data_IF_954508750041
#
_entry.id   IF_954508750041
#
_cell.length_a   1.000
_cell.length_b   1.000
_cell.length_c   1.000
_cell.angle_alpha   90.00
_cell.angle_beta   90.00
_cell.angle_gamma   90.00
#
_symmetry.space_group_name_H-M   'P 1'
#
loop_
_entity.id
_entity.type
_entity.pdbx_description
1 polymer ?
#
# COMPACT_ATOMS: atom_id res chain seq x y z
N UNK A 1 18.60 17.31 19.25
CA UNK A 1 18.24 16.44 17.88
C UNK A 1 18.86 15.41 17.98
N UNK A 2 19.35 14.51 19.24
CA UNK A 2 19.69 13.11 19.25
C UNK A 2 18.69 12.14 17.94
N UNK A 3 17.45 12.17 18.18
CA UNK A 3 16.34 11.32 17.34
C UNK A 3 16.57 10.94 15.87
N UNK A 4 17.08 12.34 15.18
CA UNK A 4 17.14 12.62 13.80
C UNK A 4 18.36 11.69 13.37
N UNK A 5 19.37 12.10 14.44
CA UNK A 5 20.68 11.38 14.15
C UNK A 5 20.79 10.18 14.39
N UNK A 6 20.34 9.28 15.25
CA UNK A 6 19.61 7.96 15.69
C UNK A 6 19.36 7.57 14.26
N UNK A 7 18.19 7.77 13.90
CA UNK A 7 17.42 7.28 12.41
C UNK A 7 18.42 7.41 11.29
N UNK A 8 19.58 8.43 11.32
CA UNK A 8 19.66 8.42 10.09
C UNK A 8 21.61 7.45 9.87
N UNK A 9 21.76 7.40 11.62
CA UNK A 9 22.37 6.21 11.45
C UNK A 9 22.42 5.03 11.09
N UNK A 10 21.38 4.61 11.54
CA UNK A 10 20.75 3.18 11.31
C UNK A 10 20.17 3.07 9.93
N UNK A 11 19.84 3.97 9.22
CA UNK A 11 19.25 4.23 7.77
C UNK A 11 21.00 3.79 6.96
N UNK A 12 21.88 4.29 7.55
CA UNK A 12 23.43 4.21 6.98
C UNK A 12 23.77 2.81 7.02
N UNK A 13 23.41 2.54 8.60
CA UNK A 13 23.78 0.95 8.12
C UNK A 13 23.33 0.16 7.87
N UNK A 14 21.82 0.52 7.64
CA UNK A 14 21.02 -0.52 6.61
C UNK A 14 21.33 -0.34 5.21
N UNK A 15 21.82 0.66 4.76
CA UNK A 15 22.27 0.21 3.32
C UNK A 15 23.71 0.25 2.85
N UNK A 16 24.48 0.16 4.15
CA UNK A 16 25.36 -0.82 4.50
C UNK A 16 25.09 -2.54 4.37
N UNK A 17 24.32 -2.98 4.60
CA UNK A 17 23.71 -4.35 4.78
C UNK A 17 23.43 -4.59 3.55
N UNK A 18 22.35 -3.62 2.80
CA UNK A 18 22.02 -3.85 1.69
C UNK A 18 23.04 -4.59 0.52
N UNK A 19 24.43 -3.45 0.56
CA UNK A 19 25.33 -3.57 -0.14
C UNK A 19 26.01 -4.74 0.04
N UNK A 20 26.28 -5.01 1.12
CA UNK A 20 26.96 -6.52 1.59
C UNK A 20 26.48 -7.51 1.62
N UNK A 21 25.42 -7.51 0.88
CA UNK A 21 24.10 -8.81 0.80
C UNK A 21 24.54 -9.05 -1.46
N UNK A 22 24.13 -7.94 -1.57
CA UNK A 22 24.19 -8.34 -2.83
C UNK A 22 24.86 -7.85 -3.53
N UNK A 23 26.14 -7.77 -2.88
CA UNK A 23 27.76 -7.78 -3.61
C UNK A 23 27.88 -6.21 -4.66
N UNK A 24 26.73 -5.36 -5.07
CA UNK A 24 27.06 -4.40 -5.45
C UNK A 24 26.39 -2.86 -5.35
N UNK A 25 27.42 -2.26 -4.71
CA UNK A 25 26.66 -1.00 -4.14
C UNK A 25 25.90 -0.09 -4.99
N UNK A 26 25.95 -0.38 -6.96
CA UNK A 26 25.08 0.20 -7.64
C UNK A 26 24.11 0.42 -7.70
N UNK A 27 23.93 -1.01 -7.03
CA UNK A 27 22.04 -1.53 -6.77
C UNK A 27 21.08 -0.79 -6.18
N UNK A 28 21.91 -1.17 -5.00
CA UNK A 28 21.14 -0.32 -4.01
C UNK A 28 20.97 1.33 -3.65
N UNK A 29 22.06 1.88 -4.16
CA UNK A 29 22.31 3.19 -4.18
C UNK A 29 21.29 4.01 -4.80
N UNK A 30 21.53 3.20 -5.96
CA UNK A 30 20.58 3.66 -7.30
C UNK A 30 18.93 3.97 -6.79
N UNK A 31 18.57 2.92 -6.39
CA UNK A 31 17.01 2.36 -5.52
C UNK A 31 16.72 3.40 -4.66
N UNK A 32 17.67 3.38 -3.68
CA UNK A 32 17.68 4.23 -2.68
C UNK A 32 17.63 5.85 -2.89
N UNK A 33 18.79 6.64 -4.24
CA UNK A 33 18.31 7.60 -4.56
C UNK A 33 16.76 7.87 -5.26
N UNK A 34 16.25 6.95 -5.56
CA UNK A 34 15.01 6.56 -6.54
C UNK A 34 14.24 6.29 -5.84
N UNK A 35 14.32 6.29 -4.40
CA UNK A 35 13.50 6.58 -3.15
C UNK A 35 13.33 7.76 -2.80
N UNK A 36 14.27 8.48 -2.83
CA UNK A 36 14.50 9.48 -1.98
C UNK A 36 13.85 10.77 -3.08
N UNK A 37 13.87 10.40 -4.23
CA UNK A 37 13.37 11.16 -5.30
C UNK A 37 11.78 11.18 -5.67
N UNK A 38 11.62 10.12 -5.26
CA UNK A 38 9.96 9.53 -5.49
C UNK A 38 9.58 10.43 -3.87
N UNK A 39 9.75 10.53 -2.80
CA UNK A 39 9.92 11.31 -1.51
C UNK A 39 9.71 12.38 -1.03
N UNK A 40 10.83 13.24 -2.60
CA UNK A 40 11.02 15.01 -2.40
C UNK A 40 9.85 15.39 -3.64
N UNK A 41 9.63 14.36 -4.91
CA UNK A 41 9.03 14.88 -6.48
C UNK A 41 7.28 14.47 -5.44
N UNK A 42 7.38 13.41 -5.49
CA UNK A 42 5.78 12.60 -5.96
C UNK A 42 4.62 13.58 -5.10
N UNK A 43 4.99 13.49 -3.60
CA UNK A 43 4.04 14.40 -2.84
C UNK A 43 3.38 15.75 -3.37
N UNK A 44 4.15 16.65 -3.86
CA UNK A 44 3.68 17.62 -4.42
C UNK A 44 3.13 17.95 -5.96
N UNK A 45 3.41 16.64 -6.57
CA UNK A 45 2.63 16.36 -7.92
C UNK A 45 1.35 15.73 -7.48
N UNK A 46 0.66 15.62 -6.59
CA UNK A 46 -0.65 14.60 -6.33
C UNK A 46 -1.59 15.33 -5.73
N UNK A 47 -3.23 14.96 -5.97
CA UNK A 47 -3.92 15.49 -5.83
C UNK A 47 -3.96 14.86 -3.77
N UNK A 48 -4.45 15.79 -3.24
CA UNK A 48 -4.63 15.58 -1.90
C UNK A 48 -6.14 15.15 -1.39
N UNK A 49 -6.30 14.55 -1.19
CA UNK A 49 -7.90 14.24 -1.15
C UNK A 49 -8.61 14.59 0.62
N UNK A 50 -7.83 15.12 1.91
CA UNK A 50 -8.00 15.15 2.69
C UNK A 50 -7.14 15.87 3.21
N UNK A 51 -7.26 16.37 4.71
CA UNK A 51 -6.45 17.36 5.07
C UNK A 51 -4.95 16.81 5.55
N UNK A 52 -5.05 15.46 6.26
CA UNK A 52 -4.15 15.16 7.06
C UNK A 52 -3.19 13.67 5.96
N UNK A 53 -4.04 13.26 5.40
CA UNK A 53 -3.75 12.34 4.12
C UNK A 53 -3.13 10.89 4.74
N UNK A 54 -4.33 10.41 6.21
CA UNK A 54 -4.42 9.17 6.91
C UNK A 54 -5.68 9.70 7.85
N UNK A 55 -5.74 8.48 8.01
CA UNK A 55 -6.53 8.26 9.04
C UNK A 55 -6.73 7.15 9.99
N UNK A 56 -6.87 7.06 11.29
CA UNK A 56 -6.88 5.36 12.15
C UNK A 56 -8.20 5.29 12.25
N UNK A 57 -8.61 3.99 12.28
CA UNK A 57 -10.01 3.32 12.69
C UNK A 57 -9.93 2.13 13.18
N UNK A 58 -11.33 1.71 13.85
CA UNK A 58 -11.18 -0.13 13.80
C UNK A 58 -12.14 -0.36 12.46
N UNK A 59 -12.20 -1.56 12.22
CA UNK A 59 -12.92 -2.72 11.64
C UNK A 59 -13.74 -3.15 12.37
N UNK A 60 -15.03 -3.70 11.14
CA UNK A 60 -16.33 -4.06 11.92
C UNK A 60 -15.95 -5.69 12.72
N UNK A 61 -16.27 -5.96 13.78
CA UNK A 61 -15.99 -6.95 15.12
C UNK A 61 -15.91 -8.15 13.99
N UNK A 62 -16.97 -8.48 13.43
CA UNK A 62 -17.73 -9.43 12.53
C UNK A 62 -16.20 -9.62 11.35
N UNK A 63 -15.77 -8.57 10.47
CA UNK A 63 -14.58 -9.04 9.25
C UNK A 63 -13.11 -9.22 10.28
N UNK A 64 -13.35 -8.62 11.74
CA UNK A 64 -12.31 -8.95 12.46
C UNK A 64 -11.78 -10.15 12.94
N UNK A 65 -13.19 -10.77 13.67
CA UNK A 65 -13.11 -12.64 13.90
C UNK A 65 -12.70 -13.46 12.69
N UNK A 66 -13.39 -13.08 11.45
CA UNK A 66 -13.10 -13.68 10.24
C UNK A 66 -11.75 -13.82 9.76
N UNK A 67 -11.04 -12.36 9.63
CA UNK A 67 -9.39 -12.35 9.95
C UNK A 67 -8.60 -13.35 10.89
N UNK A 68 -8.81 -12.63 12.06
CA UNK A 68 -8.54 -13.88 12.97
C UNK A 68 -8.17 -15.11 12.96
N UNK A 69 -9.64 -15.75 12.57
CA UNK A 69 -9.62 -17.43 12.98
C UNK A 69 -9.68 -17.77 11.40
N UNK A 70 -9.27 -17.06 10.76
CA UNK A 70 -8.14 -17.39 9.13
C UNK A 70 -6.81 -17.49 9.15
N UNK A 71 -6.54 -16.20 10.18
CA UNK A 71 -5.19 -16.21 10.20
C UNK A 71 -4.61 -17.12 11.29
N UNK A 72 -5.32 -17.71 12.29
CA UNK A 72 -4.97 -18.57 13.01
C UNK A 72 -4.82 -20.37 12.77
N UNK A 73 -5.54 -20.46 11.95
CA UNK A 73 -5.97 -21.46 11.27
C UNK A 73 -5.38 -22.01 10.34
N UNK A 74 -4.31 -20.68 9.44
CA UNK A 74 -3.57 -20.79 8.29
C UNK A 74 -2.00 -19.91 8.58
N UNK A 75 -1.63 -19.45 10.02
CA UNK A 75 -0.67 -19.11 10.10
C UNK A 75 0.43 -20.02 9.81
N UNK A 76 0.22 -21.41 9.72
CA UNK A 76 1.72 -22.08 9.78
C UNK A 76 2.05 -22.32 8.18
N UNK A 77 1.05 -21.70 7.05
CA UNK A 77 1.02 -21.99 6.03
C UNK A 77 1.68 -20.84 5.36
N UNK A 78 2.56 -20.33 6.49
CA UNK A 78 3.28 -18.80 6.02
C UNK A 78 4.09 -18.97 4.95
N UNK A 79 4.33 -18.52 3.83
CA UNK A 79 5.72 -18.58 2.83
C UNK A 79 6.63 -16.87 2.54
N UNK A 80 7.79 -17.50 2.53
CA UNK A 80 8.38 -16.34 2.53
C UNK A 80 8.36 -15.87 1.40
N UNK A 81 8.10 -14.47 1.33
CA UNK A 81 8.17 -13.81 0.56
C UNK A 81 9.34 -13.57 -0.82
N UNK A 82 8.91 -13.36 -1.98
CA UNK A 82 10.38 -13.17 -2.78
C UNK A 82 9.84 -11.81 -3.38
N UNK A 83 11.30 -10.90 -2.84
CA UNK A 83 11.57 -9.79 -2.84
C UNK A 83 12.55 -9.71 -4.02
N UNK A 84 12.40 -8.52 -4.93
CA UNK A 84 13.17 -8.60 -6.17
C UNK A 84 14.73 -7.66 -5.43
N UNK A 85 15.57 -8.07 -5.71
CA UNK A 85 17.11 -7.99 -5.54
C UNK A 85 17.50 -6.48 -5.51
N UNK A 86 16.65 -5.79 -5.60
CA UNK A 86 16.49 -4.08 -6.20
C UNK A 86 15.80 -3.38 -5.14
N UNK A 87 14.80 -3.94 -4.31
CA UNK A 87 14.04 -3.47 -3.39
C UNK A 87 14.81 -2.99 -2.20
N UNK A 88 14.73 -1.49 -1.99
CA UNK A 88 15.64 -0.65 -0.78
C UNK A 88 13.84 -0.73 0.28
N UNK A 89 12.80 -1.27 0.36
CA UNK A 89 11.86 -0.37 0.55
C UNK A 89 11.53 -1.11 1.88
N UNK A 90 12.17 -2.09 2.31
CA UNK A 90 12.16 -3.06 3.26
C UNK A 90 13.80 -4.01 3.55
N UNK A 91 14.08 -4.34 4.70
CA UNK A 91 15.10 -5.24 4.90
C UNK A 91 15.03 -6.25 4.80
N UNK A 92 14.41 -6.95 3.76
CA UNK A 92 14.15 -8.62 3.20
C UNK A 92 15.55 -9.24 3.07
N UNK A 93 16.59 -8.83 2.78
CA UNK A 93 18.00 -9.55 3.16
C UNK A 93 18.49 -9.94 4.62
N UNK A 94 18.07 -8.88 5.91
CA UNK A 94 17.99 -9.16 7.04
C UNK A 94 17.20 -9.60 7.62
N UNK A 95 15.87 -9.44 7.59
CA UNK A 95 14.54 -10.28 8.09
C UNK A 95 13.56 -9.66 7.14
N UNK A 96 13.31 -10.62 6.32
CA UNK A 96 12.69 -11.76 5.12
C UNK A 96 10.81 -11.53 5.91
N UNK A 97 10.18 -11.06 5.41
CA UNK A 97 9.02 -10.89 5.28
C UNK A 97 8.33 -12.55 4.96
N UNK A 98 6.65 -12.72 5.33
CA UNK A 98 6.33 -14.04 4.81
C UNK A 98 4.68 -13.81 4.46
N UNK A 99 4.11 -14.57 3.70
CA UNK A 99 3.07 -14.15 3.50
C UNK A 99 1.96 -15.64 3.67
N UNK A 100 0.86 -15.24 4.47
CA UNK A 100 -0.38 -16.14 3.94
C UNK A 100 -1.12 -15.84 3.14
N UNK A 101 -1.33 -16.81 1.87
CA UNK A 101 -2.48 -16.36 1.10
C UNK A 101 -3.85 -15.94 1.49
N UNK A 102 -4.39 -14.93 1.20
CA UNK A 102 -5.96 -15.01 1.79
C UNK A 102 -7.19 -15.16 0.53
N UNK A 103 -6.50 -15.54 -0.60
CA UNK A 103 -7.23 -17.09 -0.98
C UNK A 103 -7.79 -18.42 -0.39
N UNK A 104 -7.01 -18.98 0.45
CA UNK A 104 -7.06 -19.96 0.93
C UNK A 104 -8.56 -19.83 2.25
N UNK A 105 -8.71 -18.50 2.26
CA UNK A 105 -9.73 -17.70 3.25
C UNK A 105 -11.09 -17.92 2.49
N UNK A 106 -11.15 -18.23 0.89
CA UNK A 106 -12.24 -18.60 -0.18
C UNK A 106 -12.61 -16.83 -0.16
N UNK A 107 -13.81 -16.75 -1.09
CA UNK A 107 -14.31 -15.85 -1.85
C UNK A 107 -14.92 -14.60 -1.08
N UNK A 108 -15.23 -15.09 0.27
CA UNK A 108 -16.42 -14.63 1.39
C UNK A 108 -15.28 -13.34 2.06
N UNK A 109 -14.69 -14.27 2.27
CA UNK A 109 -13.47 -12.97 3.28
C UNK A 109 -12.94 -12.20 2.40
N UNK A 110 -12.19 -12.46 1.33
CA UNK A 110 -12.07 -11.73 0.24
C UNK A 110 -12.99 -10.72 -0.04
N UNK A 111 -13.74 -10.88 -0.46
CA UNK A 111 -15.03 -9.97 -0.90
C UNK A 111 -15.36 -9.09 0.36
N UNK A 112 -15.50 -9.46 1.49
CA UNK A 112 -15.75 -8.76 2.69
C UNK A 112 -14.73 -7.80 2.79
N UNK A 113 -13.46 -8.33 3.29
CA UNK A 113 -12.13 -7.11 2.85
C UNK A 113 -12.38 -6.29 1.95
N UNK A 114 -12.78 -6.77 0.75
CA UNK A 114 -12.57 -5.94 -0.36
C UNK A 114 -14.02 -4.57 -0.14
N UNK A 115 -14.66 -5.24 0.10
CA UNK A 115 -16.66 -4.34 0.36
C UNK A 115 -15.80 -3.50 1.67
N UNK A 116 -15.56 -3.90 2.69
CA UNK A 116 -15.74 -3.27 3.84
C UNK A 116 -14.73 -1.80 3.90
N UNK A 117 -13.16 -2.17 3.48
CA UNK A 117 -12.19 -1.14 2.91
C UNK A 117 -12.84 -0.21 2.08
N UNK A 118 -13.09 -0.58 1.12
CA UNK A 118 -13.02 0.39 0.14
C UNK A 118 -14.72 1.00 1.14
N UNK A 119 -15.64 0.69 1.53
CA UNK A 119 -17.03 1.98 1.90
C UNK A 119 -15.75 2.87 3.19
N UNK A 120 -15.87 2.38 3.88
CA UNK A 120 -14.51 2.78 4.86
C UNK A 120 -13.50 4.27 4.09
N UNK A 121 -13.38 3.59 2.95
CA UNK A 121 -12.22 4.62 2.27
C UNK A 121 -12.89 5.62 1.88
N UNK A 122 -14.55 5.34 1.14
CA UNK A 122 -15.89 6.02 0.12
C UNK A 122 -16.38 6.89 1.65
N UNK A 123 -16.07 6.67 2.99
CA UNK A 123 -16.75 7.28 3.83
C UNK A 123 -15.58 8.53 4.16
N UNK A 124 -14.39 8.02 3.92
CA UNK A 124 -13.53 9.14 4.45
C UNK A 124 -12.92 10.23 3.47
N UNK A 125 -12.99 9.86 2.15
CA UNK A 125 -12.78 10.68 1.25
C UNK A 125 -13.53 11.11 0.57
N UNK A 126 -14.89 10.26 0.46
CA UNK A 126 -16.00 10.92 -0.80
C UNK A 126 -16.02 10.24 -1.95
N UNK A 127 -14.64 9.81 -2.54
CA UNK A 127 -13.67 8.93 -3.44
C UNK A 127 -15.23 7.78 -3.48
N UNK A 128 -15.12 7.41 -5.26
CA UNK A 128 -15.59 6.48 -5.79
C UNK A 128 -14.21 5.88 -6.09
N UNK A 129 -14.48 4.02 -5.82
CA UNK A 129 -13.10 3.60 -5.86
C UNK A 129 -13.04 2.12 -6.79
N UNK A 130 -12.06 2.17 -7.24
CA UNK A 130 -11.37 0.87 -8.17
C UNK A 130 -10.22 0.22 -7.46
N UNK A 131 -10.41 -1.40 -7.14
CA UNK A 131 -9.68 -2.03 -6.07
C UNK A 131 -8.32 -2.00 -6.88
N UNK A 132 -6.96 -2.40 -6.65
CA UNK A 132 -6.23 -2.15 -7.21
C UNK A 132 -5.10 -3.16 -6.91
N UNK A 133 -5.35 -3.60 -5.52
CA UNK A 133 -4.30 -5.08 -4.94
C UNK A 133 -4.88 -5.30 -3.51
N UNK A 134 -4.75 -6.51 -3.83
CA UNK A 134 -5.26 -7.05 -2.23
C UNK A 134 -4.25 -8.22 -1.90
N UNK A 135 -3.60 -7.98 -1.00
CA UNK A 135 -2.23 -8.54 -0.91
C UNK A 135 -3.01 -9.90 0.23
N UNK A 136 -1.96 -10.94 0.85
CA UNK A 136 -2.41 -12.09 1.68
C UNK A 136 -2.25 -11.09 3.11
N UNK A 137 -1.95 -11.87 4.26
CA UNK A 137 -1.37 -11.61 5.57
C UNK A 137 -0.47 -11.59 5.40
N UNK A 138 0.67 -9.91 5.46
CA UNK A 138 2.26 -10.09 5.42
C UNK A 138 2.22 -10.10 6.65
N UNK A 139 3.41 -10.87 7.33
CA UNK A 139 3.78 -11.22 8.78
C UNK A 139 5.26 -10.85 8.58
N UNK A 140 5.87 -9.80 9.08
CA UNK A 140 6.84 -8.75 9.55
C UNK A 140 7.44 -9.53 10.69
N UNK A 141 9.13 -10.40 10.82
CA UNK A 141 9.68 -10.94 12.06
C UNK A 141 10.35 -9.64 12.67
N UNK A 142 10.67 -10.24 13.77
CA UNK A 142 11.93 -9.22 14.46
C UNK A 142 13.15 -8.96 13.56
N UNK A 143 13.30 -7.31 14.17
CA UNK A 143 14.09 -6.84 13.41
C UNK A 143 13.60 -6.33 12.31
N UNK A 144 12.34 -6.87 11.46
CA UNK A 144 11.66 -6.06 10.12
C UNK A 144 11.81 -4.76 10.57
N UNK A 145 12.13 -3.64 9.37
CA UNK A 145 12.22 -2.62 8.98
C UNK A 145 11.43 -1.96 7.54
N UNK A 146 10.94 -0.96 7.65
CA UNK A 146 10.52 -0.81 5.99
C UNK A 146 11.35 0.95 6.05
N UNK A 147 11.56 1.59 4.94
CA UNK A 147 12.09 2.91 5.03
C UNK A 147 10.71 3.70 4.51
N UNK A 148 11.05 4.89 4.69
CA UNK A 148 9.84 5.75 4.74
C UNK A 148 9.23 5.95 3.13
N UNK A 149 8.58 5.88 2.46
CA UNK A 149 8.19 5.85 1.13
C UNK A 149 6.92 6.83 0.84
N UNK A 150 7.07 7.24 -0.55
CA UNK A 150 5.53 7.12 -1.07
C UNK A 150 4.83 5.83 -2.15
N UNK A 151 4.14 5.32 -1.71
CA UNK A 151 3.51 3.99 -2.97
C UNK A 151 3.39 4.77 -4.80
N UNK A 152 3.78 4.01 -5.47
CA UNK A 152 3.32 3.99 -6.47
C UNK A 152 2.29 3.63 -6.85
N UNK A 153 1.94 4.86 -8.21
CA UNK A 153 0.52 4.71 -8.51
C UNK A 153 0.42 2.99 -9.37
N UNK A 154 -0.69 2.38 -9.03
CA UNK A 154 -1.88 3.11 -9.12
C UNK A 154 -2.34 2.94 -7.53
N UNK A 155 -0.99 2.88 -6.51
CA UNK A 155 -1.59 2.63 -4.58
C UNK A 155 -1.84 3.94 -4.39
N UNK A 156 -3.13 4.21 -4.60
CA UNK A 156 -3.44 6.23 -4.18
C UNK A 156 -3.73 5.68 -2.82
N UNK A 157 -4.77 5.24 -2.55
CA UNK A 157 -5.55 4.71 -0.87
C UNK A 157 -4.86 3.25 -0.59
N UNK A 158 -4.23 3.63 0.67
CA UNK A 158 -3.96 2.40 1.25
C UNK A 158 -4.82 1.91 2.37
N UNK A 159 -5.29 0.99 2.61
CA UNK A 159 -6.06 0.24 4.14
C UNK A 159 -4.74 -0.82 4.38
N UNK A 160 -4.48 -0.58 5.86
CA UNK A 160 -3.46 -1.06 6.45
C UNK A 160 -4.09 -1.59 7.45
N UNK A 161 -4.76 -3.28 7.61
CA UNK A 161 -5.01 -3.59 8.36
C UNK A 161 -4.29 -4.62 10.02
N UNK A 162 -4.22 -4.01 11.12
CA UNK A 162 -3.51 -5.09 11.84
C UNK A 162 -4.11 -6.21 12.33
N UNK A 163 -3.80 -7.92 11.72
CA UNK A 163 -4.12 -9.10 11.99
C UNK A 163 -4.20 -9.13 13.61
N UNK A 164 -3.01 -9.08 13.72
CA UNK A 164 -2.30 -10.16 14.74
C UNK A 164 -1.03 -9.21 15.01
N UNK A 165 -0.20 -9.28 16.24
CA UNK A 165 0.92 -9.14 16.63
C UNK A 165 1.58 -10.06 17.68
N UNK A 166 2.52 -10.02 18.20
CA UNK A 166 3.20 -10.48 19.32
C UNK A 166 4.62 -9.26 19.33
N UNK A 167 4.26 -8.13 20.26
CA UNK A 167 5.79 -6.72 20.14
C UNK A 167 6.12 -6.91 21.85
N UNK A 168 7.51 -6.82 21.98
CA UNK A 168 7.67 -6.10 23.08
C UNK A 168 7.53 -4.52 23.38
N UNK A 169 7.42 -4.12 22.18
CA UNK A 169 7.41 -2.38 22.21
C UNK A 169 6.57 -2.78 21.07
N UNK A 170 5.74 -1.00 21.19
CA UNK A 170 5.17 -0.41 19.80
C UNK A 170 5.94 -0.73 18.77
N UNK A 171 5.30 -0.98 17.64
CA UNK A 171 6.19 -0.88 16.69
C UNK A 171 5.12 0.57 15.31
N UNK A 172 5.20 1.81 15.69
CA UNK A 172 4.15 2.66 14.86
C UNK A 172 4.73 2.87 13.29
N UNK A 173 3.92 2.97 12.76
CA UNK A 173 3.80 3.85 10.94
C UNK A 173 4.13 5.10 11.64
N UNK A 174 5.03 5.21 11.22
CA UNK A 174 5.58 6.78 11.04
C UNK A 174 5.02 7.68 9.92
N UNK A 175 4.52 8.94 9.70
CA UNK A 175 3.68 9.23 8.66
C UNK A 175 4.50 10.93 8.64
N UNK A 176 4.68 11.47 7.24
CA UNK A 176 4.83 12.57 7.17
C UNK A 176 3.56 13.04 6.57
N UNK A 177 2.44 13.77 7.18
CA UNK A 177 1.30 14.31 6.79
C UNK A 177 1.17 15.03 6.13
N UNK A 178 0.81 15.60 5.54
CA UNK A 178 0.18 16.77 4.69
C UNK A 178 0.37 18.00 5.62
N UNK A 179 0.06 18.21 6.18
CA UNK A 179 0.30 19.67 7.27
C UNK A 179 1.50 19.77 7.96
N UNK A 180 2.65 18.80 7.27
CA UNK A 180 4.38 18.76 7.09
C UNK A 180 4.97 18.11 8.92
N UNK A 181 3.86 17.81 9.28
CA UNK A 181 4.15 17.38 10.91
C UNK A 181 4.26 15.81 10.61
N UNK A 182 5.19 14.93 11.68
CA UNK A 182 5.64 13.47 11.80
C UNK A 182 4.64 13.43 12.66
N UNK A 183 4.00 12.35 12.15
CA UNK A 183 2.79 10.99 13.08
C UNK A 183 3.52 10.23 13.21
N UNK A 184 3.39 9.57 14.71
CA UNK A 184 3.63 7.81 15.07
C UNK A 184 2.62 7.34 15.52
N UNK A 185 1.72 6.46 14.77
CA UNK A 185 0.76 5.54 14.86
C UNK A 185 1.03 4.09 15.02
N UNK A 186 0.41 4.02 16.29
CA UNK A 186 0.92 2.44 17.00
C UNK A 186 -0.83 2.14 16.50
N UNK A 187 -0.65 0.71 15.91
CA UNK A 187 -2.22 -0.22 15.74
C UNK A 187 -2.23 -1.20 16.95
N UNK A 188 -3.32 -1.72 17.25
CA UNK A 188 -3.62 -2.82 18.14
C UNK A 188 -4.25 -4.17 16.67
N UNK A 189 -4.56 -5.49 17.02
CA UNK A 189 -5.47 -6.43 16.29
C UNK A 189 -7.02 -5.45 16.16
N UNK A 190 -7.48 -5.71 14.83
CA UNK A 190 -8.33 -5.10 14.77
C UNK A 190 -8.74 -3.54 14.36
N UNK A 191 -7.17 -2.55 14.81
CA UNK A 191 -7.23 -1.38 13.75
C UNK A 191 -7.28 -1.43 12.58
N UNK A 192 -7.42 -0.77 11.91
CA UNK A 192 -6.91 -0.24 10.84
C UNK A 192 -6.25 1.04 10.45
N UNK A 193 -5.68 1.31 9.61
CA UNK A 193 -4.86 2.56 8.81
C UNK A 193 -4.97 2.88 7.35
N UNK A 194 -6.23 4.11 7.40
CA UNK A 194 -6.27 4.54 6.10
C UNK A 194 -5.27 5.49 5.49
N UNK A 195 -4.97 5.55 3.85
CA UNK A 195 -3.39 6.22 3.76
C UNK A 195 -3.76 6.69 2.43
N UNK A 196 -3.33 8.26 2.36
CA UNK A 196 -3.15 8.39 1.06
C UNK A 196 -1.21 8.27 0.41
N UNK A 197 -1.15 7.04 0.25
CA UNK A 197 0.10 6.52 0.00
C UNK A 197 0.65 7.24 -0.94
N UNK A 198 0.04 7.51 -1.92
CA UNK A 198 1.16 8.33 -2.69
C UNK A 198 1.20 9.99 -2.90
N UNK A 199 0.43 10.38 -1.83
CA UNK A 199 0.84 12.08 -1.29
C UNK A 199 1.67 11.66 0.30
N UNK A 200 1.47 11.02 0.79
CA UNK A 200 2.23 10.77 2.42
C UNK A 200 3.47 9.86 2.30
N UNK A 201 4.52 10.56 2.63
CA UNK A 201 5.61 9.59 2.92
C UNK A 201 5.27 8.88 4.66
N UNK A 202 5.27 7.42 4.40
CA UNK A 202 4.89 6.32 5.27
C UNK A 202 5.91 5.25 5.39
N UNK A 203 6.08 4.70 6.49
CA UNK A 203 7.34 3.49 6.80
C UNK A 203 7.17 3.53 8.68
N UNK A 204 7.71 2.22 8.82
CA UNK A 204 7.99 1.71 9.76
C UNK A 204 9.69 1.90 9.91
N UNK A 205 10.17 3.25 10.24
CA UNK A 205 11.57 3.31 10.55
C UNK A 205 11.90 2.87 11.42
N UNK A 206 12.00 1.87 12.51
CA UNK A 206 12.21 1.92 13.50
C UNK A 206 12.41 -0.17 13.46
N UNK A 207 13.50 -1.02 13.75
CA UNK A 207 13.45 -2.66 13.94
C UNK A 207 12.23 -2.98 14.69
N UNK A 208 11.10 -3.71 14.33
CA UNK A 208 10.49 -4.60 15.21
C UNK A 208 11.04 -5.13 16.35
N UNK A 209 10.65 -4.94 17.61
CA UNK A 209 11.19 -5.84 18.81
C UNK A 209 9.81 -6.60 19.21
N UNK A 210 10.03 -7.70 18.98
CA UNK A 210 9.04 -8.83 19.20
C UNK A 210 9.02 -9.91 18.27
N UNK A 211 8.15 -10.76 18.50
CA UNK A 211 8.16 -12.35 17.57
C UNK A 211 7.67 -11.49 15.86
N UNK A 212 6.32 -10.71 16.07
CA UNK A 212 6.03 -10.71 14.73
C UNK A 212 4.83 -10.07 14.90
N UNK A 213 4.39 -9.64 13.69
CA UNK A 213 3.52 -7.98 13.04
C UNK A 213 3.15 -8.74 12.09
N UNK A 214 1.23 -8.87 12.00
CA UNK A 214 0.58 -9.49 10.68
C UNK A 214 -0.42 -8.41 10.41
N UNK A 215 0.08 -8.05 8.67
CA UNK A 215 -1.12 -6.71 8.49
C UNK A 215 -1.48 -7.00 6.88
N UNK A 216 -3.05 -7.11 6.85
CA UNK A 216 -3.49 -7.09 5.34
C UNK A 216 -3.42 -5.87 4.76
N UNK A 217 -2.53 -5.67 3.57
CA UNK A 217 -2.55 -4.15 2.61
C UNK A 217 -3.42 -4.46 1.48
N UNK A 218 -4.41 -3.11 1.46
CA UNK A 218 -5.07 -3.77 0.07
C UNK A 218 -5.69 -1.72 -0.44
N UNK A 219 -5.66 -1.90 -1.32
CA UNK A 219 -5.01 -0.86 -2.40
C UNK A 219 -6.16 -0.57 -3.29
N UNK A 220 -6.41 0.91 -3.53
CA UNK A 220 -7.31 0.95 -4.39
C UNK A 220 -6.68 2.45 -5.16
N UNK A 221 -7.74 2.60 -6.39
CA UNK A 221 -7.21 4.38 -6.81
C UNK A 221 -8.84 4.52 -7.05
N UNK A 222 -8.97 6.13 -7.12
CA UNK A 222 -10.16 7.12 -7.28
C UNK A 222 -10.19 6.50 -8.52
N UNK A 223 -11.88 6.00 -9.25
CA UNK A 223 -12.25 5.75 -10.39
C UNK A 223 -11.71 6.88 -11.06
N UNK A 224 -10.71 6.75 -12.45
CA UNK A 224 -9.90 7.29 -13.76
C UNK A 224 -8.67 8.52 -13.36
N UNK A 225 -8.28 7.94 -11.69
CA UNK A 225 -7.17 8.27 -11.59
C UNK A 225 -5.95 8.27 -12.04
N UNK A 226 -5.48 7.43 -12.11
CA UNK A 226 -4.31 6.82 -13.20
C UNK A 226 -4.11 7.35 -14.50
N UNK A 227 -5.70 7.19 -15.04
CA UNK A 227 -6.11 7.84 -16.53
C UNK A 227 -5.51 9.16 -16.51
N UNK A 228 -6.41 10.41 -15.58
CA UNK A 228 -6.22 11.31 -15.25
C UNK A 228 -4.71 11.81 -14.82
N UNK A 229 -3.89 11.41 -14.29
CA UNK A 229 -2.70 11.21 -14.11
C UNK A 229 -1.77 11.48 -15.30
N UNK A 230 -2.09 10.36 -15.97
CA UNK A 230 -1.64 9.87 -16.96
C UNK A 230 -1.77 10.75 -18.52
N UNK A 231 -2.86 11.56 -18.40
CA UNK A 231 -3.46 12.65 -19.17
C UNK A 231 -2.70 14.22 -18.88
N UNK A 232 -2.51 14.43 -17.87
CA UNK A 232 -1.87 15.72 -17.00
C UNK A 232 -0.59 15.43 -17.77
N UNK A 233 0.44 14.22 -17.08
CA UNK A 233 1.98 14.15 -17.85
C UNK A 233 1.88 14.11 -19.45
N UNK A 234 1.08 13.41 -19.85
CA UNK A 234 1.20 13.88 -21.48
C UNK A 234 0.84 15.01 -22.00
N UNK A 235 -0.32 16.26 -21.35
CA UNK A 235 -0.11 17.22 -21.88
C UNK A 235 1.15 18.09 -21.22
N UNK A 236 1.90 17.80 -20.66
CA UNK A 236 3.29 18.38 -19.72
C UNK A 236 3.88 17.66 -21.07
N UNK A 237 4.32 17.05 -21.41
CA UNK A 237 5.44 16.01 -22.27
C UNK A 237 4.77 15.14 -23.46
N UNK A 238 4.27 16.37 -24.23
CA UNK A 238 3.81 15.43 -25.78
C UNK A 238 5.08 14.75 -26.79
N UNK A 239 6.19 13.89 -26.00
CA UNK A 239 6.47 13.17 -26.28
C UNK A 239 6.81 11.88 -26.06
N UNK A 240 7.07 10.77 -26.22
CA UNK A 240 7.28 9.35 -26.22
C UNK A 240 6.39 8.38 -25.71
N UNK A 241 5.71 7.62 -26.52
CA UNK A 241 5.45 6.32 -26.98
C UNK A 241 4.27 5.77 -26.12
N UNK A 242 3.23 5.68 -26.29
CA UNK A 242 2.23 4.96 -25.42
C UNK A 242 2.23 3.17 -25.63
N UNK A 243 2.10 2.65 -24.56
CA UNK A 243 2.94 0.99 -24.51
C UNK A 243 1.02 0.45 -25.08
N UNK A 244 0.99 -0.86 -25.91
CA UNK A 244 -0.03 -1.21 -26.89
C UNK A 244 -0.81 -1.76 -26.32
N UNK A 245 -0.82 -2.10 -24.64
CA UNK A 245 -1.81 -3.12 -23.90
C UNK A 245 -3.28 -2.51 -23.24
N UNK A 246 -2.72 -1.01 -23.24
CA UNK A 246 -3.60 0.05 -22.48
C UNK A 246 -4.89 0.57 -23.75
N UNK A 247 -4.27 0.56 -25.23
CA UNK A 247 -5.32 1.15 -26.04
C UNK A 247 -6.41 0.16 -25.97
N UNK A 248 -5.93 -1.70 -26.00
CA UNK A 248 -6.85 -2.32 -25.87
C UNK A 248 -8.00 -2.32 -25.39
N UNK A 249 -7.75 -2.39 -23.74
CA UNK A 249 -8.38 -2.01 -22.49
C UNK A 249 -9.33 -0.89 -23.04
N UNK A 250 -8.89 -0.34 -23.44
CA UNK A 250 -9.38 1.50 -23.42
C UNK A 250 -10.68 1.10 -25.37
N UNK A 251 -10.51 0.29 -25.50
CA UNK A 251 -11.17 0.41 -26.94
C UNK A 251 -12.53 -1.10 -26.38
N UNK A 252 -12.05 -2.17 -25.61
CA UNK A 252 -12.95 -3.11 -24.82
C UNK A 252 -14.17 -1.96 -23.93
N UNK A 253 -14.06 -1.21 -22.99
CA UNK A 253 -14.46 -0.66 -21.85
C UNK A 253 -15.29 0.09 -22.54
N UNK A 254 -14.93 0.87 -23.65
CA UNK A 254 -15.89 1.89 -24.99
C UNK A 254 -16.97 0.81 -25.35
N UNK A 255 -16.91 -0.42 -25.74
CA UNK A 255 -17.98 -1.29 -26.48
C UNK A 255 -18.86 -1.74 -25.26
N UNK A 256 -18.05 -1.97 -24.24
CA UNK A 256 -18.95 -2.60 -23.35
C UNK A 256 -20.30 -1.25 -22.72
N UNK A 257 -19.75 -0.17 -22.86
CA UNK A 257 -20.30 0.75 -22.16
C UNK A 257 -21.83 1.17 -23.30
N UNK A 258 -21.26 1.51 -24.81
CA UNK A 258 -22.28 1.59 -26.01
C UNK A 258 -23.14 0.48 -26.05
N UNK A 259 -22.98 -0.89 -25.43
CA UNK A 259 -23.87 -1.95 -25.77
C UNK A 259 -24.53 -2.07 -24.44
N UNK A 260 -24.13 -1.21 -23.55
CA UNK A 260 -25.19 -1.32 -21.73
C UNK A 260 -26.19 -0.41 -22.48
N UNK A 261 -25.70 0.94 -22.71
CA UNK A 261 -26.67 2.26 -23.49
C UNK A 261 -27.47 1.57 -24.19
N UNK A 262 -26.87 1.04 -25.23
CA UNK A 262 -28.24 0.48 -26.18
C UNK A 262 -29.63 -0.01 -25.66
N UNK A 263 -28.86 -1.23 -25.01
CA UNK A 263 -29.55 -2.30 -24.24
C UNK A 263 -30.83 -1.47 -23.08
N UNK A 264 -30.34 -0.33 -22.36
CA UNK A 264 -31.32 0.21 -21.40
C UNK A 264 -32.23 1.06 -22.66
N UNK A 265 -31.47 1.74 -23.60
CA UNK A 265 -32.68 2.45 -24.54
C UNK A 265 -33.79 1.19 -24.87
N UNK A 266 -33.68 0.01 -25.26
CA UNK A 266 -34.37 -0.74 -25.90
C UNK A 266 -35.46 -1.29 -24.48
N UNK A 267 -34.64 -0.89 -23.59
CA UNK A 267 -36.19 -1.92 -22.90
C UNK A 267 -36.99 -0.43 -21.87
N UNK A 268 -36.33 0.46 -22.02
CA UNK A 268 -37.18 1.56 -21.55
C UNK A 268 -38.47 2.36 -22.93
N UNK A 269 -38.40 1.35 -23.73
CA UNK A 269 -39.71 1.77 -25.06
C UNK A 269 -40.76 0.54 -25.15
N UNK A 270 -40.29 -0.58 -24.26
CA UNK A 270 -41.44 -1.29 -23.87
C UNK A 270 -42.25 -1.37 -22.82
N UNK A 271 -42.23 -0.47 -22.25
CA UNK A 271 -43.21 -0.08 -21.09
C UNK A 271 -44.19 1.36 -21.65
#
# INVERSE_FOLDING_TARGET
DNYNSDKKIFHEWYLQRCREHYGTDDICNRNENNRISLNSLQPASMENYTELGFRKTRIPEKLFKSLNSFYEENKHLEQRENWPDDNVYSNNWLSPTYMVDILGGGNVLQKNIWETTREMIHKWTGEELTPSSLYGIRIFKKNAYAAPHVSRLPLVFTAVINVAQDLDEPWPIEILSHNGHLYNITMQPGDMLLLESQSIIHGQPFPLRGRFHANVFVHFEPVHHSYRDASSRMHGDADLTMNHSTKNQFENSRKVKIQQANNNKKTSIKQ
#
